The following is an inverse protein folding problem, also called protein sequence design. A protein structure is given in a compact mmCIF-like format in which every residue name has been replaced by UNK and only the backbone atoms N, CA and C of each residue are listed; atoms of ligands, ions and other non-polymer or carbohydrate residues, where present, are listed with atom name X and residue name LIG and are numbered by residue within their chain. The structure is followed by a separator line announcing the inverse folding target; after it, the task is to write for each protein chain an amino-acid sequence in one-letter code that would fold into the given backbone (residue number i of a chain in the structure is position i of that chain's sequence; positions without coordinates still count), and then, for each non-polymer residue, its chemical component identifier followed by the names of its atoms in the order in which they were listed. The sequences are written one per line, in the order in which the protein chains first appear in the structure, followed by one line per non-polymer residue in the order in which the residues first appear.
data_IF_190683274452
#
_entry.id   IF_190683274452
#
_cell.length_a   1.000
_cell.length_b   1.000
_cell.length_c   1.000
_cell.angle_alpha   90.00
_cell.angle_beta   90.00
_cell.angle_gamma   90.00
#
_symmetry.space_group_name_H-M   'P 1'
#
loop_
_entity.id
_entity.type
_entity.pdbx_description
1 polymer ?
#
# COMPACT_ATOMS: atom_id res chain seq x y z
N UNK A 1 -4.40 0.41 -14.01
CA UNK A 1 -5.97 0.07 -13.16
C UNK A 1 -5.38 -0.01 -12.39
N UNK A 2 -6.04 0.87 -11.35
CA UNK A 2 -6.18 1.18 -10.05
C UNK A 2 -5.64 1.69 -9.05
N UNK A 3 -5.05 2.74 -10.23
CA UNK A 3 -4.40 4.31 -10.13
C UNK A 3 -3.06 4.44 -9.76
N UNK A 4 -2.31 3.00 -10.12
CA UNK A 4 -0.57 3.14 -9.97
C UNK A 4 0.20 3.47 -11.54
N UNK A 5 -0.71 3.61 -12.53
CA UNK A 5 -0.49 3.89 -14.14
C UNK A 5 0.65 3.20 -14.90
N UNK A 6 1.14 1.65 -13.79
CA UNK A 6 1.93 0.50 -14.89
C UNK A 6 1.29 0.12 -15.67
N UNK A 7 1.36 0.06 -17.05
CA UNK A 7 0.52 -0.98 -17.93
C UNK A 7 1.62 -1.72 -18.04
N UNK A 8 0.89 -2.71 -18.98
CA UNK A 8 1.75 -4.19 -19.63
C UNK A 8 2.02 -3.62 -20.29
N UNK A 9 3.37 -3.61 -20.90
CA UNK A 9 3.82 -3.25 -22.36
C UNK A 9 3.69 -4.46 -23.16
N UNK A 10 3.19 -5.49 -23.04
CA UNK A 10 3.26 -6.76 -24.13
C UNK A 10 1.50 -6.03 -24.54
N UNK A 11 0.43 -5.44 -24.03
CA UNK A 11 -0.76 -5.11 -24.24
C UNK A 11 -0.67 -4.09 -25.41
N UNK A 12 -0.08 -2.78 -24.29
CA UNK A 12 -0.04 -1.28 -25.07
C UNK A 12 1.38 -1.06 -26.04
N UNK A 13 1.69 -1.87 -26.41
CA UNK A 13 3.28 -1.98 -27.55
C UNK A 13 2.90 -1.45 -28.78
N UNK A 14 1.16 -1.92 -29.36
CA UNK A 14 1.11 -1.85 -30.97
C UNK A 14 0.29 -0.08 -30.89
N UNK A 15 -0.59 0.30 -30.04
CA UNK A 15 -0.97 1.54 -29.44
C UNK A 15 0.51 2.47 -29.41
N UNK A 16 1.33 2.19 -28.64
CA UNK A 16 2.51 2.91 -28.58
C UNK A 16 3.30 2.77 -29.83
N UNK A 17 3.20 1.98 -30.74
CA UNK A 17 4.28 1.84 -32.13
C UNK A 17 3.32 2.82 -32.87
N UNK A 18 1.39 2.82 -33.14
CA UNK A 18 1.44 3.66 -33.42
C UNK A 18 1.04 5.10 -33.34
N UNK A 19 1.21 5.42 -31.92
CA UNK A 19 1.08 6.81 -31.55
C UNK A 19 2.36 7.43 -31.91
N UNK A 20 3.74 6.84 -31.84
CA UNK A 20 5.17 6.61 -32.40
C UNK A 20 5.31 7.24 -33.77
N UNK A 21 4.03 6.43 -34.70
CA UNK A 21 4.14 6.63 -36.07
C UNK A 21 3.58 7.84 -36.26
N UNK A 22 2.37 7.79 -35.97
CA UNK A 22 1.21 9.07 -36.09
C UNK A 22 1.84 10.67 -35.76
N UNK A 23 2.81 10.28 -34.17
CA UNK A 23 3.38 11.54 -34.04
C UNK A 23 5.09 12.05 -34.95
N UNK A 24 5.66 11.33 -35.72
CA UNK A 24 6.64 11.53 -36.87
C UNK A 24 6.06 11.22 -37.91
N UNK A 25 4.78 10.96 -38.63
CA UNK A 25 4.65 11.09 -39.69
C UNK A 25 4.62 12.23 -40.16
N UNK A 26 4.55 13.41 -40.26
CA UNK A 26 4.93 14.86 -40.41
C UNK A 26 6.56 15.45 -40.97
N UNK A 27 7.37 14.31 -39.92
CA UNK A 27 8.49 15.08 -40.53
C UNK A 27 9.10 13.51 -41.38
N UNK A 28 8.62 12.39 -41.19
CA UNK A 28 8.90 11.54 -42.56
C UNK A 28 8.18 12.36 -43.71
N UNK A 29 7.00 13.21 -43.76
CA UNK A 29 6.48 13.53 -45.32
C UNK A 29 7.68 14.22 -45.80
N UNK A 30 8.16 14.99 -44.98
CA UNK A 30 9.10 16.23 -45.48
C UNK A 30 10.33 15.67 -45.11
N UNK A 31 11.23 14.69 -45.01
CA UNK A 31 12.24 13.69 -45.35
C UNK A 31 11.87 13.25 -46.78
N UNK A 32 10.76 12.61 -47.22
CA UNK A 32 10.52 12.28 -48.65
C UNK A 32 10.09 13.03 -49.28
N UNK A 33 9.60 14.54 -49.40
CA UNK A 33 9.74 15.86 -50.28
C UNK A 33 8.55 16.05 -50.22
N UNK A 34 7.50 15.04 -49.85
CA UNK A 34 6.10 14.89 -50.03
C UNK A 34 4.99 16.34 -48.98
N UNK A 35 5.77 17.24 -48.49
CA UNK A 35 6.04 18.82 -47.84
C UNK A 35 6.72 19.36 -47.54
N UNK A 36 6.96 20.77 -47.52
CA UNK A 36 7.76 21.50 -46.86
C UNK A 36 7.73 21.36 -45.50
N UNK A 37 8.84 21.42 -44.80
CA UNK A 37 9.55 21.01 -43.54
C UNK A 37 9.46 22.30 -42.50
N UNK A 38 7.99 22.81 -41.65
CA UNK A 38 8.32 23.93 -40.60
C UNK A 38 8.35 23.38 -39.61
N UNK A 39 9.25 24.07 -38.43
CA UNK A 39 9.22 23.99 -36.93
C UNK A 39 8.31 23.52 -36.23
N UNK A 40 7.44 24.80 -36.58
CA UNK A 40 6.12 25.21 -35.68
C UNK A 40 5.55 24.21 -36.21
N UNK A 41 4.92 23.91 -36.93
CA UNK A 41 4.29 23.00 -37.53
C UNK A 41 4.28 21.22 -37.26
N UNK A 42 5.47 21.07 -37.16
CA UNK A 42 6.21 19.77 -36.44
C UNK A 42 5.66 19.84 -35.10
N UNK A 43 5.97 21.14 -34.00
CA UNK A 43 5.80 20.55 -32.62
C UNK A 43 4.43 20.61 -32.86
N UNK A 44 3.41 21.01 -33.33
CA UNK A 44 1.97 21.09 -32.86
C UNK A 44 1.37 20.06 -33.63
N UNK A 45 2.26 19.51 -34.51
CA UNK A 45 1.65 18.51 -34.82
C UNK A 45 1.90 16.95 -33.52
N UNK A 46 2.96 16.58 -33.41
CA UNK A 46 3.67 16.07 -32.20
C UNK A 46 2.75 16.43 -31.13
N UNK A 47 2.70 17.39 -30.75
CA UNK A 47 1.91 17.63 -29.65
C UNK A 47 0.13 17.52 -29.79
N UNK A 48 -0.32 17.50 -30.65
CA UNK A 48 -1.72 16.91 -31.62
C UNK A 48 -1.92 15.51 -31.49
N UNK A 49 -0.79 14.89 -31.99
CA UNK A 49 -0.51 13.23 -31.53
C UNK A 49 -0.98 12.94 -30.63
N UNK A 50 0.49 13.45 -29.95
CA UNK A 50 0.14 12.83 -28.43
C UNK A 50 -1.03 13.19 -27.56
N UNK A 51 -1.44 14.18 -27.78
CA UNK A 51 -3.27 14.80 -26.84
C UNK A 51 -3.85 13.74 -27.36
N UNK A 52 -3.77 13.25 -28.77
CA UNK A 52 -5.15 12.25 -29.17
C UNK A 52 -4.74 10.57 -28.52
N UNK A 53 -3.70 10.55 -28.44
CA UNK A 53 -3.22 8.76 -28.48
C UNK A 53 -2.85 8.85 -26.86
N UNK A 54 -2.81 10.15 -26.27
CA UNK A 54 -3.33 9.96 -24.52
C UNK A 54 -4.32 9.69 -24.23
N UNK A 55 -5.56 10.81 -25.05
CA UNK A 55 -7.18 10.62 -25.11
C UNK A 55 -7.46 8.70 -25.54
N UNK A 56 -6.83 8.27 -26.35
CA UNK A 56 -7.28 7.26 -26.52
C UNK A 56 -7.17 6.07 -25.66
N UNK A 57 -6.07 6.27 -25.05
CA UNK A 57 -5.30 5.47 -23.99
C UNK A 57 -6.38 5.33 -22.73
N UNK A 58 -6.64 7.19 -22.45
CA UNK A 58 -7.41 6.73 -20.99
C UNK A 58 -8.82 6.06 -20.96
N UNK A 59 -9.21 6.48 -22.61
CA UNK A 59 -11.15 5.67 -22.70
C UNK A 59 -10.60 4.54 -22.58
N UNK A 60 -9.77 3.76 -23.72
CA UNK A 60 -9.56 2.38 -23.09
C UNK A 60 -9.35 1.71 -21.81
N UNK A 61 -8.33 2.71 -21.18
CA UNK A 61 -7.88 2.31 -19.64
C UNK A 61 -9.62 2.53 -18.95
N UNK A 62 -10.14 3.25 -19.01
CA UNK A 62 -12.00 3.95 -18.69
C UNK A 62 -12.50 2.43 -18.89
N UNK A 63 -12.57 2.23 -20.33
CA UNK A 63 -13.57 1.03 -20.68
C UNK A 63 -13.29 -0.46 -19.69
N UNK A 64 -11.68 -0.53 -20.07
CA UNK A 64 -11.63 -1.87 -19.19
C UNK A 64 -11.56 -1.92 -17.66
N UNK A 65 -11.59 -0.39 -16.94
CA UNK A 65 -11.86 -0.59 -15.61
C UNK A 65 -13.61 -0.51 -15.40
N UNK A 66 -14.39 -0.31 -16.29
CA UNK A 66 -15.27 -0.61 -15.87
C UNK A 66 -16.03 -1.86 -15.83
N UNK A 67 -15.39 -2.27 -16.96
CA UNK A 67 -15.91 -3.73 -17.17
C UNK A 67 -15.34 -4.88 -16.31
N UNK A 68 -13.65 -4.45 -15.72
CA UNK A 68 -13.88 -5.21 -14.62
C UNK A 68 -14.34 -4.99 -13.16
N UNK A 69 -14.76 -3.74 -12.92
CA UNK A 69 -15.39 -3.21 -11.99
C UNK A 69 -17.20 -4.39 -12.00
N UNK A 70 -17.69 -4.15 -13.15
CA UNK A 70 -19.39 -4.86 -13.58
C UNK A 70 -18.99 -6.23 -13.12
N UNK A 71 -17.93 -6.63 -12.92
CA UNK A 71 -18.13 -8.31 -12.60
C UNK A 71 -17.75 -8.93 -11.59
N UNK A 72 -17.16 -7.84 -10.95
CA UNK A 72 -17.20 -7.61 -9.32
C UNK A 72 -18.30 -7.67 -8.38
N UNK A 73 -18.11 -8.04 -7.20
CA UNK A 73 -19.47 -8.03 -5.88
C UNK A 73 -19.15 -6.82 -5.32
N UNK A 74 -20.74 -5.85 -4.99
CA UNK A 74 -20.94 -5.00 -4.39
C UNK A 74 -20.01 -4.10 -3.71
N UNK A 75 -19.51 -4.99 -2.36
CA UNK A 75 -18.47 -4.49 -1.92
C UNK A 75 -16.88 -4.43 -2.00
N UNK A 76 -16.76 -4.90 -3.02
CA UNK A 76 -15.36 -4.76 -4.18
C UNK A 76 -15.57 -3.83 -4.83
N UNK A 77 -16.57 -3.96 -5.51
CA UNK A 77 -16.60 -2.47 -6.79
C UNK A 77 -16.44 -1.07 -5.55
N UNK A 78 -17.10 -1.27 -4.49
CA UNK A 78 -17.40 0.19 -4.07
C UNK A 78 -15.62 0.87 -3.55
N UNK A 79 -14.83 -0.67 -2.85
CA UNK A 79 -13.53 -0.13 -3.10
C UNK A 79 -12.38 0.16 -4.42
N UNK A 80 -12.81 -0.72 -5.28
CA UNK A 80 -12.26 -0.52 -6.62
C UNK A 80 -12.66 1.21 -7.12
N UNK A 81 -13.64 1.94 -6.34
CA UNK A 81 -14.24 2.87 -7.54
C UNK A 81 -13.65 3.80 -6.01
N UNK A 82 -13.51 3.40 -4.64
CA UNK A 82 -12.58 4.86 -3.59
C UNK A 82 -10.75 4.28 -4.27
N UNK A 83 -10.16 3.35 -4.71
CA UNK A 83 -8.80 3.62 -4.91
C UNK A 83 -9.11 4.36 -6.52
N UNK A 84 -9.68 4.51 -7.25
CA UNK A 84 -9.62 4.95 -8.11
C UNK A 84 -9.56 6.89 -8.29
N UNK A 85 -10.49 7.21 -7.49
CA UNK A 85 -10.27 8.58 -6.73
C UNK A 85 -9.36 8.57 -5.68
N UNK A 86 -9.29 8.28 -4.52
CA UNK A 86 -8.61 8.58 -3.45
C UNK A 86 -6.80 7.91 -3.76
N UNK A 87 -5.90 8.85 -3.74
CA UNK A 87 -4.52 8.42 -4.06
C UNK A 87 -4.02 8.36 -2.57
N UNK A 88 -3.46 7.20 -1.60
CA UNK A 88 -3.22 7.25 -0.60
C UNK A 88 -2.01 7.82 -0.41
N UNK A 89 -1.74 8.62 0.50
CA UNK A 89 -0.25 9.14 0.66
C UNK A 89 0.79 8.33 0.17
N UNK A 90 0.63 7.21 1.17
CA UNK A 90 2.28 6.71 1.10
C UNK A 90 2.38 6.05 -0.19
N UNK A 91 1.54 6.35 -1.22
CA UNK A 91 2.07 5.64 -2.76
C UNK A 91 2.78 7.18 -3.48
N UNK A 92 2.69 8.31 -2.80
CA UNK A 92 3.20 9.51 -3.47
C UNK A 92 4.37 9.55 -2.48
N UNK A 93 4.92 8.88 -1.98
CA UNK A 93 5.90 9.51 -0.56
C UNK A 93 7.29 8.81 -1.83
N UNK A 94 8.46 9.50 -1.53
CA UNK A 94 9.57 8.73 -2.05
C UNK A 94 10.37 7.94 -1.24
N UNK A 95 10.62 6.49 -1.42
CA UNK A 95 11.30 5.71 -0.95
C UNK A 95 12.56 6.15 -0.04
N UNK A 96 12.88 6.70 0.79
CA UNK A 96 13.69 7.50 1.31
C UNK A 96 14.19 7.05 2.95
N UNK A 97 15.09 6.08 2.85
CA UNK A 97 15.59 5.07 4.11
C UNK A 97 16.12 5.85 5.26
N UNK A 98 16.22 7.20 5.03
CA UNK A 98 17.20 8.00 5.99
C UNK A 98 15.79 8.85 6.84
N UNK A 99 14.83 8.67 6.11
CA UNK A 99 13.85 9.81 6.76
C UNK A 99 12.55 8.37 7.02
N UNK A 100 13.10 7.60 7.03
CA UNK A 100 11.93 5.94 7.41
C UNK A 100 10.67 6.21 6.47
N UNK A 101 10.74 6.33 5.28
CA UNK A 101 9.70 6.39 4.30
C UNK A 101 10.05 5.04 3.36
N UNK A 102 11.08 4.38 3.46
CA UNK A 102 10.87 2.55 2.81
C UNK A 102 9.95 1.72 3.53
N UNK A 103 9.38 1.32 2.43
CA UNK A 103 8.41 0.26 2.46
C UNK A 103 9.30 -1.34 2.47
N UNK A 104 9.23 -2.04 3.25
CA UNK A 104 9.75 -3.46 2.93
C UNK A 104 8.82 -3.86 1.79
N UNK A 105 9.01 -5.13 0.81
CA UNK A 105 8.55 -5.71 0.06
C UNK A 105 7.64 -6.35 0.24
N UNK A 106 6.76 -6.85 1.77
CA UNK A 106 5.90 -7.08 1.94
C UNK A 106 4.64 -6.05 2.56
N UNK A 107 5.00 -4.90 3.01
CA UNK A 107 4.44 -3.80 3.71
C UNK A 107 4.13 -3.36 2.06
N UNK A 108 4.90 -2.88 1.11
CA UNK A 108 4.61 -2.17 0.14
C UNK A 108 3.37 -3.39 -1.12
N UNK A 109 3.21 -4.43 -0.95
CA UNK A 109 2.31 -5.61 -1.35
C UNK A 109 1.53 -5.58 -0.19
N UNK A 110 1.41 -5.99 0.85
CA UNK A 110 -0.08 -5.91 1.63
C UNK A 110 -0.26 -4.73 1.39
N UNK A 111 0.17 -3.56 1.34
CA UNK A 111 -0.64 -2.37 0.95
C UNK A 111 -1.44 -2.26 -0.07
N UNK A 112 -0.74 -2.44 -0.96
CA UNK A 112 -1.48 -2.63 -1.99
C UNK A 112 -2.82 -3.67 -2.33
N UNK A 113 -2.28 -4.89 -1.96
CA UNK A 113 -3.88 -6.01 -1.74
C UNK A 113 -4.81 -5.05 -0.71
N UNK A 114 -4.69 -4.50 0.30
CA UNK A 114 -5.60 -3.65 0.67
C UNK A 114 -6.29 -2.71 0.36
N UNK A 115 -5.46 -1.76 -0.56
CA UNK A 115 -6.21 -0.81 -1.52
C UNK A 115 -7.13 -1.08 -2.34
N UNK A 116 -7.00 -2.70 -3.00
CA UNK A 116 -7.94 -3.51 -3.62
C UNK A 116 -8.60 -4.50 -3.11
N UNK A 117 -8.59 -4.68 -2.12
CA UNK A 117 -9.60 -5.97 -1.05
C UNK A 117 -9.26 -6.92 -1.69
N UNK A 118 -7.94 -6.96 -1.89
CA UNK A 118 -7.16 -8.44 -2.19
C UNK A 118 -6.96 -9.56 -1.04
N UNK A 119 -6.98 -10.43 -0.56
CA UNK A 119 -6.28 -11.55 0.31
C UNK A 119 -4.47 -10.96 0.61
N UNK A 120 -4.42 -10.73 1.51
CA UNK A 120 -2.95 -10.77 2.31
C UNK A 120 -2.43 -12.31 1.93
N UNK A 121 -0.88 -12.49 1.35
CA UNK A 121 -0.42 -13.84 0.73
C UNK A 121 0.13 -14.52 1.79
N UNK A 122 0.59 -13.46 2.97
CA UNK A 122 1.77 -14.04 3.85
C UNK A 122 0.70 -14.13 5.35
N UNK A 123 -0.68 -14.34 5.72
CA UNK A 123 -0.88 -14.02 6.37
C UNK A 123 -1.09 -15.68 7.14
N UNK A 124 -0.57 -15.52 8.42
CA UNK A 124 -1.09 -16.22 9.44
C UNK A 124 -2.47 -16.84 9.19
N UNK A 125 -2.71 -18.44 9.70
CA UNK A 125 -4.04 -19.06 9.25
C UNK A 125 -4.92 -18.58 10.48
N UNK A 126 -4.05 -18.45 11.73
CA UNK A 126 -5.10 -18.61 13.15
C UNK A 126 -4.15 -17.18 13.90
N UNK A 127 -5.33 -16.96 14.61
CA UNK A 127 -4.84 -15.47 15.77
C UNK A 127 -3.69 -16.34 16.58
N UNK A 128 -2.99 -15.58 16.92
CA UNK A 128 -1.71 -15.59 17.74
C UNK A 128 -2.08 -15.45 19.18
N UNK A 129 -3.61 -14.41 19.85
CA UNK A 129 -4.28 -13.83 20.70
C UNK A 129 -5.56 -14.73 21.39
N UNK A 130 -5.92 -14.79 20.44
CA UNK A 130 -7.77 -15.25 20.65
C UNK A 130 -7.57 -16.54 19.63
N UNK A 131 -6.75 -17.49 19.22
CA UNK A 131 -6.53 -18.90 18.79
C UNK A 131 -8.25 -18.72 17.24
N UNK A 132 -8.75 -17.85 16.89
CA UNK A 132 -10.15 -17.90 15.59
C UNK A 132 -9.07 -17.68 14.10
N UNK A 133 -10.02 -18.21 13.06
CA UNK A 133 -9.05 -17.62 11.60
C UNK A 133 -8.40 -16.19 11.67
N UNK A 134 -7.59 -16.28 11.09
CA UNK A 134 -6.98 -14.76 10.54
C UNK A 134 -6.86 -14.17 9.57
N UNK A 135 -8.12 -13.73 9.33
CA UNK A 135 -8.61 -13.32 8.45
C UNK A 135 -8.05 -11.35 8.30
N UNK A 136 -7.87 -10.78 7.07
CA UNK A 136 -8.04 -9.70 6.87
C UNK A 136 -8.51 -8.55 7.99
N UNK A 137 -9.44 -8.39 8.08
CA UNK A 137 -10.80 -7.98 8.81
C UNK A 137 -10.62 -8.18 10.45
N UNK A 138 -10.34 -9.55 10.94
CA UNK A 138 -9.59 -9.82 12.10
C UNK A 138 -8.24 -9.69 12.31
N UNK A 139 -7.35 -9.49 11.09
CA UNK A 139 -6.02 -8.72 11.96
C UNK A 139 -6.36 -7.30 11.97
N UNK A 140 -6.85 -6.57 11.73
CA UNK A 140 -7.52 -4.88 11.87
C UNK A 140 -7.96 -4.89 13.09
N UNK A 141 -9.01 -5.86 13.42
CA UNK A 141 -10.01 -5.45 14.16
C UNK A 141 -9.79 -6.40 15.79
N UNK A 142 -9.02 -7.41 15.73
CA UNK A 142 -8.70 -8.04 16.74
C UNK A 142 -7.87 -7.60 18.07
N UNK A 143 -8.50 -7.43 19.52
CA UNK A 143 -8.06 -6.94 20.18
C UNK A 143 -6.63 -7.69 21.67
N UNK A 144 -6.97 -8.99 21.36
CA UNK A 144 -5.77 -10.00 21.45
C UNK A 144 -4.70 -10.46 21.30
N UNK A 145 -4.63 -10.32 20.14
CA UNK A 145 -3.03 -10.39 19.22
C UNK A 145 -3.13 -9.84 18.11
N UNK A 146 -2.05 -9.97 17.18
CA UNK A 146 -2.15 -9.04 15.88
C UNK A 146 -1.46 -7.40 16.36
N UNK A 147 -1.53 -6.69 15.46
CA UNK A 147 -0.90 -5.42 15.65
C UNK A 147 -1.00 -4.14 16.82
N UNK A 148 -2.12 -4.89 17.42
CA UNK A 148 -2.67 -3.87 18.21
C UNK A 148 -2.14 -4.24 19.37
N UNK A 149 -1.80 -5.85 19.78
CA UNK A 149 -1.07 -6.48 20.95
C UNK A 149 0.32 -6.26 20.84
N UNK A 150 0.94 -6.16 19.77
CA UNK A 150 2.11 -5.76 19.72
C UNK A 150 2.27 -4.15 19.88
N UNK A 151 1.72 -3.87 19.59
CA UNK A 151 1.89 -2.02 19.71
C UNK A 151 1.74 -2.04 21.08
N UNK A 152 1.05 -2.46 22.00
CA UNK A 152 0.82 -2.23 23.25
C UNK A 152 2.24 -3.03 23.59
N UNK A 153 2.44 -4.30 23.67
CA UNK A 153 3.96 -4.57 24.05
C UNK A 153 5.10 -3.66 23.76
N UNK A 154 5.14 -3.04 22.14
CA UNK A 154 6.40 -2.28 21.97
C UNK A 154 6.64 -1.18 22.86
N UNK A 155 5.23 -0.69 23.05
CA UNK A 155 5.28 0.60 24.53
C UNK A 155 5.87 0.24 25.43
N UNK A 156 5.52 -0.78 26.08
CA UNK A 156 6.05 -1.56 27.23
C UNK A 156 7.46 -1.66 27.32
N UNK A 157 7.60 -2.24 26.03
CA UNK A 157 9.04 -2.51 25.95
C UNK A 157 10.27 -1.48 25.93
N UNK A 158 9.75 -0.34 25.20
CA UNK A 158 10.52 1.06 25.19
C UNK A 158 10.25 1.23 26.79
N UNK A 159 8.63 1.73 27.36
CA UNK A 159 8.90 2.27 28.73
C UNK A 159 10.20 1.24 29.87
N UNK A 160 9.80 -0.15 29.89
CA UNK A 160 10.73 -1.00 30.22
C UNK A 160 12.18 -0.68 30.29
N UNK A 161 12.73 -0.35 28.97
CA UNK A 161 14.04 -0.36 28.96
C UNK A 161 14.24 0.93 29.38
N UNK A 162 13.46 2.33 28.79
CA UNK A 162 13.98 3.30 29.40
C UNK A 162 14.34 3.34 30.85
N UNK A 163 13.09 2.74 31.79
CA UNK A 163 13.13 2.67 33.12
C UNK A 163 14.66 1.86 33.52
N UNK A 164 15.08 1.19 33.14
CA UNK A 164 15.98 0.32 33.39
C UNK A 164 17.04 1.32 32.97
N UNK A 165 17.01 2.05 32.74
CA UNK A 165 18.35 2.77 32.65
C UNK A 165 18.73 3.76 33.80
N UNK A 166 17.59 4.21 34.55
CA UNK A 166 16.95 5.29 35.62
C UNK A 166 17.51 4.20 36.89
N UNK A 167 17.06 2.59 37.10
CA UNK A 167 16.57 2.16 38.16
C UNK A 167 16.90 0.36 37.79
N UNK A 168 17.64 0.27 39.34
CA UNK A 168 17.97 -0.92 39.05
C UNK A 168 17.49 -2.22 38.97
N UNK A 169 15.78 -2.34 39.65
CA UNK A 169 15.63 -3.39 39.39
C UNK A 169 13.53 -3.10 38.96
N UNK A 170 13.85 -3.40 37.72
CA UNK A 170 12.32 -3.50 36.70
C UNK A 170 12.50 -4.76 36.16
N UNK A 171 11.44 -4.93 35.98
CA UNK A 171 10.78 -6.82 35.85
C UNK A 171 9.70 -6.16 34.85
N UNK A 172 9.79 -7.12 33.95
CA UNK A 172 8.83 -6.87 32.66
C UNK A 172 7.95 -7.86 32.88
N UNK A 173 6.50 -7.90 32.66
CA UNK A 173 5.20 -8.71 32.67
C UNK A 173 5.43 -9.68 34.24
N UNK A 174 5.42 -8.76 35.31
CA UNK A 174 6.11 -9.41 36.45
C UNK A 174 4.57 -10.12 37.03
N UNK A 175 4.77 -11.22 37.64
CA UNK A 175 3.56 -11.90 38.41
C UNK A 175 2.83 -11.23 39.68
N UNK A 176 1.98 -10.67 39.43
CA UNK A 176 1.35 -10.16 40.83
C UNK A 176 0.26 -11.07 41.39
N UNK A 177 0.83 -11.13 42.59
CA UNK A 177 -0.06 -12.05 43.62
C UNK A 177 -0.90 -11.28 44.56
N UNK A 178 -2.13 -11.48 44.94
CA UNK A 178 -2.93 -11.42 45.84
C UNK A 178 -2.27 -11.95 47.25
N UNK A 179 -1.93 -11.29 48.53
CA UNK A 179 -0.91 -12.07 49.43
C UNK A 179 -2.13 -13.25 50.24
N UNK A 180 -3.49 -12.84 49.69
CA UNK A 180 -4.48 -14.05 50.58
C UNK A 180 -5.06 -15.04 49.75
N UNK A 181 -4.56 -15.03 48.34
CA UNK A 181 -5.09 -15.96 47.51
C UNK A 181 -4.36 -17.01 47.22
N UNK A 182 -4.68 -18.10 48.02
CA UNK A 182 -3.48 -19.27 47.54
C UNK A 182 -3.95 -19.99 46.42
N UNK A 183 -4.67 -19.91 45.31
CA UNK A 183 -5.20 -20.11 43.96
C UNK A 183 -5.40 -19.44 42.76
N UNK A 184 -4.78 -19.93 41.96
CA UNK A 184 -5.44 -19.71 40.36
C UNK A 184 -5.80 -18.20 39.72
N UNK A 185 -5.71 -17.20 40.75
CA UNK A 185 -5.72 -15.62 39.71
C UNK A 185 -4.68 -14.78 40.54
N UNK A 186 -3.46 -15.59 39.78
CA UNK A 186 -2.19 -14.32 39.66
C UNK A 186 -2.63 -13.31 38.10
N UNK A 187 -2.41 -11.92 39.00
CA UNK A 187 -2.85 -11.05 37.90
C UNK A 187 -1.25 -10.60 36.82
N UNK A 188 -0.98 -10.60 35.90
CA UNK A 188 0.05 -9.80 35.05
C UNK A 188 -0.08 -8.74 34.56
N UNK A 189 0.99 -7.48 35.14
CA UNK A 189 1.08 -6.35 35.10
C UNK A 189 2.15 -6.46 34.36
N UNK A 190 1.89 -4.64 33.66
CA UNK A 190 2.97 -4.67 32.40
C UNK A 190 4.75 -4.45 32.64
N UNK A 191 4.51 -4.18 33.54
CA UNK A 191 5.94 -3.41 33.77
C UNK A 191 5.78 -3.33 35.68
N UNK A 192 6.85 -3.86 36.54
CA UNK A 192 7.13 -3.12 38.00
C UNK A 192 8.58 -2.46 38.12
N UNK A 193 8.43 -1.85 38.65
CA UNK A 193 9.83 -0.68 38.91
C UNK A 193 9.93 -1.02 40.62
N UNK A 194 10.62 -1.63 41.31
CA UNK A 194 11.29 -1.57 42.71
C UNK A 194 12.33 -0.33 42.47
N UNK A 195 12.03 -0.04 43.87
CA UNK A 195 13.25 0.96 44.35
C UNK A 195 13.34 2.83 44.07
N UNK A 196 12.16 2.51 43.77
CA UNK A 196 11.93 4.55 43.54
C UNK A 196 11.70 5.23 44.47
N UNK A 197 12.56 5.94 45.02
CA UNK A 197 12.59 6.70 46.33
C UNK A 197 12.90 8.18 46.04
#
# INVERSE_FOLDING_TARGET
MGGLNIKDPTVTSSMSYVASRDATSYLVDALNGNTEFESETHNDWVYSSRQASYKESCDKANQLFEKIVDGESNTHKRTLQRARVSLSAWLLVPPIERDNFDLSANEFRDGLALRYGKPLLQLPPVCDGCGSEFLVTHALDCRKGGLVTQGHNEVRDTICSLASIVWGQVTREPIVNDSLDSGDSSLIADVANCGVW
#
